data_IF_434940008387
#
_entry.id   IF_434940008387
#
_cell.length_a   1.000
_cell.length_b   1.000
_cell.length_c   1.000
_cell.angle_alpha   90.00
_cell.angle_beta   90.00
_cell.angle_gamma   90.00
#
_symmetry.space_group_name_H-M   'P 1'
#
loop_
_entity.id
_entity.type
_entity.pdbx_description
1 polymer ?
#
# COMPACT_ATOMS: atom_id res chain seq x y z
N UNK A 1 -0.80 -4.82 17.45
CA UNK A 1 -0.89 -6.42 16.76
C UNK A 1 -1.27 -7.32 17.65
N UNK A 2 -2.96 -7.99 17.55
CA UNK A 2 -3.32 -8.73 18.62
C UNK A 2 -3.22 -9.99 18.77
N UNK A 3 -2.22 -10.20 19.61
CA UNK A 3 -1.80 -11.77 19.92
C UNK A 3 -2.78 -12.76 19.13
N UNK A 4 -3.87 -12.61 20.09
CA UNK A 4 -4.76 -13.50 20.24
C UNK A 4 -5.90 -13.91 18.62
N UNK A 5 -5.37 -13.03 17.43
CA UNK A 5 -6.16 -13.11 16.23
C UNK A 5 -5.62 -13.68 15.10
N UNK A 6 -3.83 -13.61 15.67
CA UNK A 6 -2.43 -14.78 15.11
C UNK A 6 -2.64 -16.02 15.64
N UNK A 7 -3.09 -16.75 16.98
CA UNK A 7 -3.34 -17.65 17.51
C UNK A 7 -4.86 -18.22 16.57
N UNK A 8 -5.69 -18.09 16.68
CA UNK A 8 -6.76 -18.36 15.91
C UNK A 8 -6.82 -18.67 14.72
N UNK A 9 -6.25 -17.85 13.81
CA UNK A 9 -6.20 -18.32 12.47
C UNK A 9 -4.83 -19.01 12.14
N UNK A 10 -3.89 -19.62 12.83
CA UNK A 10 -2.94 -20.05 12.80
C UNK A 10 -2.94 -21.84 13.67
N UNK A 11 -4.70 -21.82 14.09
CA UNK A 11 -4.80 -23.12 14.77
C UNK A 11 -5.00 -24.20 14.35
N UNK A 12 -5.34 -24.00 12.86
CA UNK A 12 -5.11 -25.40 11.99
C UNK A 12 -3.52 -25.82 12.11
N UNK A 13 -2.71 -25.16 11.90
CA UNK A 13 -1.35 -25.27 11.34
C UNK A 13 -0.60 -25.88 12.75
N UNK A 14 -1.29 -25.19 13.69
CA UNK A 14 -0.32 -25.37 15.30
C UNK A 14 -1.21 -26.70 15.49
N UNK A 15 -2.39 -27.51 15.35
CA UNK A 15 -3.03 -28.28 15.63
C UNK A 15 -1.99 -29.53 14.49
N UNK A 16 -2.19 -29.13 13.79
CA UNK A 16 -0.70 -30.42 12.53
C UNK A 16 0.53 -30.51 12.55
N UNK A 17 0.96 -29.32 13.59
CA UNK A 17 2.42 -29.32 13.86
C UNK A 17 2.95 -29.90 15.19
N UNK A 18 1.37 -29.53 15.95
CA UNK A 18 1.02 -30.53 17.39
C UNK A 18 1.07 -32.18 17.30
N UNK A 19 0.56 -32.07 15.75
CA UNK A 19 0.94 -33.97 15.58
C UNK A 19 1.83 -34.41 15.25
N UNK A 20 2.60 -33.34 14.08
CA UNK A 20 3.69 -34.13 13.96
C UNK A 20 4.96 -34.52 15.12
N UNK A 21 4.86 -32.88 15.99
CA UNK A 21 5.83 -33.40 17.30
C UNK A 21 5.28 -34.53 18.24
N UNK A 22 4.17 -35.08 18.32
CA UNK A 22 3.53 -35.45 19.30
C UNK A 22 3.64 -37.52 18.52
N UNK A 23 4.11 -37.45 17.07
CA UNK A 23 3.95 -38.58 16.50
C UNK A 23 5.81 -38.43 16.55
N UNK A 24 6.72 -37.69 16.23
CA UNK A 24 8.12 -37.58 15.69
C UNK A 24 8.52 -37.86 16.65
N UNK A 25 8.45 -37.72 17.70
CA UNK A 25 8.93 -37.36 19.13
C UNK A 25 9.36 -38.73 19.91
N UNK A 26 7.93 -39.68 20.29
CA UNK A 26 8.48 -40.75 20.63
C UNK A 26 8.20 -42.12 19.76
N UNK A 27 8.61 -41.81 18.48
CA UNK A 27 8.84 -42.75 17.55
C UNK A 27 10.55 -42.36 17.37
N UNK A 28 10.90 -41.01 17.67
CA UNK A 28 12.16 -41.17 17.52
C UNK A 28 12.49 -41.70 19.53
N UNK A 29 12.12 -41.78 20.86
CA UNK A 29 12.51 -42.76 21.52
C UNK A 29 12.67 -44.00 21.41
N UNK A 30 11.82 -44.42 21.10
CA UNK A 30 11.72 -46.10 20.46
C UNK A 30 12.50 -46.82 19.82
N UNK A 31 12.83 -46.13 18.60
CA UNK A 31 14.19 -46.18 17.83
C UNK A 31 15.20 -45.77 18.67
N UNK A 32 15.75 -45.30 19.19
CA UNK A 32 16.82 -44.73 20.26
C UNK A 32 17.17 -46.12 21.48
N UNK A 33 15.86 -46.33 22.13
CA UNK A 33 15.84 -47.45 23.08
C UNK A 33 15.73 -48.91 22.26
N UNK A 34 15.67 -49.49 21.33
CA UNK A 34 15.56 -50.29 20.55
C UNK A 34 16.96 -50.55 20.17
N UNK A 35 17.69 -49.48 19.26
CA UNK A 35 19.37 -49.10 18.40
C UNK A 35 19.66 -49.43 20.07
N UNK A 36 19.75 -49.16 20.84
CA UNK A 36 20.30 -49.34 22.28
C UNK A 36 20.83 -50.70 23.09
N UNK A 37 19.69 -51.49 22.66
CA UNK A 37 19.47 -53.01 22.95
C UNK A 37 20.19 -53.95 22.34
N UNK A 38 20.43 -53.27 21.09
CA UNK A 38 20.61 -54.30 19.78
C UNK A 38 22.15 -54.30 20.06
N UNK A 39 22.94 -53.33 20.68
CA UNK A 39 24.16 -53.39 20.88
C UNK A 39 25.30 -52.98 19.98
N UNK A 40 24.27 -52.27 18.81
CA UNK A 40 25.04 -51.72 17.63
C UNK A 40 25.93 -50.66 18.00
N UNK A 41 25.86 -50.24 18.95
CA UNK A 41 26.34 -48.56 19.57
C UNK A 41 28.11 -48.66 19.51
N UNK A 42 28.50 -49.50 19.45
CA UNK A 42 29.55 -50.03 19.93
C UNK A 42 31.43 -50.00 18.79
N UNK A 43 30.31 -49.89 17.81
CA UNK A 43 31.25 -50.14 16.74
C UNK A 43 31.24 -49.50 15.20
N UNK A 44 30.64 -47.92 15.15
CA UNK A 44 30.77 -47.05 13.84
C UNK A 44 30.57 -45.52 14.56
N UNK A 45 31.76 -44.64 14.97
CA UNK A 45 31.63 -43.14 15.20
C UNK A 45 31.03 -42.55 14.40
N UNK A 46 31.26 -42.75 12.92
CA UNK A 46 30.88 -41.92 11.93
C UNK A 46 29.82 -41.78 11.05
N UNK A 47 28.83 -42.85 11.09
CA UNK A 47 27.47 -43.00 10.71
C UNK A 47 26.37 -43.01 11.24
N UNK A 48 26.50 -43.22 12.86
CA UNK A 48 25.13 -42.55 12.87
C UNK A 48 25.00 -41.04 13.61
N UNK A 49 26.42 -40.56 13.36
CA UNK A 49 26.58 -38.88 13.72
C UNK A 49 26.23 -37.81 12.40
N UNK A 50 26.25 -38.66 11.06
CA UNK A 50 25.84 -38.49 10.28
C UNK A 50 24.86 -38.49 9.66
N UNK A 51 24.21 -40.03 10.23
CA UNK A 51 22.25 -39.67 10.11
C UNK A 51 21.81 -38.83 10.95
N UNK A 52 22.19 -38.42 12.27
CA UNK A 52 21.50 -36.95 13.25
C UNK A 52 21.76 -36.30 12.48
N UNK A 53 22.70 -35.30 11.74
CA UNK A 53 22.81 -34.49 11.11
C UNK A 53 22.06 -34.13 9.65
N UNK A 54 21.48 -35.23 9.29
CA UNK A 54 21.10 -35.69 7.62
C UNK A 54 19.79 -35.18 8.67
N UNK A 55 18.99 -35.97 9.83
CA UNK A 55 17.63 -35.89 10.30
C UNK A 55 17.68 -34.93 10.63
N UNK A 56 18.08 -34.00 11.45
CA UNK A 56 18.41 -32.25 11.85
C UNK A 56 17.68 -31.39 10.91
N UNK A 57 18.73 -31.84 9.44
CA UNK A 57 18.79 -30.97 8.56
C UNK A 57 17.83 -31.23 7.74
N UNK A 58 17.24 -31.87 7.88
CA UNK A 58 15.51 -32.10 6.93
C UNK A 58 14.78 -31.85 7.43
N UNK A 59 14.27 -32.14 9.18
CA UNK A 59 13.64 -31.41 9.82
C UNK A 59 13.68 -29.57 9.94
N UNK A 60 14.57 -29.35 10.02
CA UNK A 60 14.84 -27.73 9.83
C UNK A 60 14.91 -27.55 8.10
N UNK A 61 14.72 -28.26 7.10
CA UNK A 61 14.62 -27.67 5.74
C UNK A 61 13.81 -27.18 5.80
N UNK A 62 12.70 -28.88 6.09
CA UNK A 62 11.13 -28.52 6.12
C UNK A 62 10.34 -27.52 6.45
N UNK A 63 11.13 -27.03 7.92
CA UNK A 63 10.52 -26.31 8.50
C UNK A 63 10.99 -24.71 7.62
N UNK A 64 12.36 -24.73 7.45
CA UNK A 64 12.94 -23.27 6.90
C UNK A 64 12.10 -23.21 5.58
N UNK A 65 11.90 -24.32 5.11
CA UNK A 65 11.24 -24.02 3.71
C UNK A 65 9.18 -23.81 3.69
N UNK A 66 9.00 -23.93 4.58
CA UNK A 66 7.57 -23.46 4.77
C UNK A 66 7.36 -22.13 5.85
N UNK A 67 8.41 -21.51 6.27
CA UNK A 67 8.92 -20.08 7.29
C UNK A 67 9.46 -19.35 5.78
N UNK A 68 10.32 -19.43 5.01
CA UNK A 68 10.88 -19.00 4.16
C UNK A 68 9.71 -18.37 3.15
N UNK A 69 9.33 -18.79 2.67
CA UNK A 69 8.04 -18.06 1.39
C UNK A 69 7.37 -16.80 2.14
N UNK A 70 6.57 -17.89 3.01
CA UNK A 70 5.68 -16.86 4.01
C UNK A 70 6.20 -15.17 4.64
N UNK A 71 7.99 -15.44 5.07
CA UNK A 71 8.39 -14.04 5.39
C UNK A 71 8.50 -13.36 4.55
N UNK A 72 9.20 -14.09 3.33
CA UNK A 72 9.47 -13.16 2.02
C UNK A 72 7.87 -12.84 0.72
N UNK A 73 7.34 -13.63 1.00
CA UNK A 73 5.49 -12.73 0.81
C UNK A 73 5.66 -11.87 1.40
N UNK A 74 5.21 -11.85 2.86
CA UNK A 74 4.91 -10.47 4.15
C UNK A 74 5.78 -9.19 3.42
N UNK A 75 6.81 -9.45 3.14
CA UNK A 75 8.05 -8.78 3.12
C UNK A 75 8.13 -7.81 1.44
N UNK A 76 7.59 -8.89 0.51
CA UNK A 76 7.05 -8.10 -1.07
C UNK A 76 5.89 -7.02 -0.63
N UNK A 77 5.07 -7.90 0.07
CA UNK A 77 3.35 -6.83 0.04
C UNK A 77 3.80 -5.55 1.01
N UNK A 78 4.65 -5.93 1.77
CA UNK A 78 5.00 -4.71 2.75
C UNK A 78 5.56 -3.43 1.60
N UNK A 79 6.81 -4.00 1.26
CA UNK A 79 7.63 -2.73 0.30
C UNK A 79 6.89 -2.25 -1.10
N UNK A 80 5.52 -3.05 -1.64
CA UNK A 80 4.48 -2.81 -2.50
C UNK A 80 3.78 -1.38 -1.77
N UNK A 81 3.03 -2.47 -0.94
CA UNK A 81 2.59 -1.25 0.17
C UNK A 81 2.89 0.20 0.24
N UNK A 82 4.56 0.23 0.66
CA UNK A 82 4.77 1.29 0.93
C UNK A 82 5.02 2.03 -0.64
N UNK A 83 5.48 1.39 -1.51
CA UNK A 83 5.65 2.28 -2.76
C UNK A 83 4.49 2.85 -3.38
N UNK A 84 3.39 2.09 -3.29
CA UNK A 84 2.07 2.86 -3.84
C UNK A 84 1.33 3.55 -2.80
N UNK A 85 1.80 3.65 -1.34
CA UNK A 85 1.42 4.50 -0.58
C UNK A 85 1.99 5.89 -0.74
N UNK A 86 3.42 6.16 -1.10
CA UNK A 86 4.38 7.01 -1.86
C UNK A 86 3.96 7.25 -3.25
N UNK A 87 3.73 6.62 -4.07
CA UNK A 87 3.18 7.16 -5.13
C UNK A 87 2.01 7.94 -5.21
N UNK A 88 0.87 7.43 -4.24
CA UNK A 88 -0.56 7.97 -3.69
C UNK A 88 -0.02 9.46 -3.45
N UNK A 89 1.13 9.67 -1.95
CA UNK A 89 1.30 10.71 -1.49
C UNK A 89 1.10 11.57 -2.54
N UNK A 90 2.80 10.95 -3.47
CA UNK A 90 3.32 12.39 -4.70
C UNK A 90 2.27 13.04 -5.46
N UNK A 91 1.20 11.80 -6.12
CA UNK A 91 0.03 12.84 -6.80
C UNK A 91 -0.99 12.78 -5.92
N UNK A 92 -1.07 13.23 -4.60
CA UNK A 92 -2.23 13.96 -3.86
C UNK A 92 -1.26 15.16 -3.35
N UNK A 93 0.09 15.54 -3.55
CA UNK A 93 0.46 16.78 -2.92
C UNK A 93 0.40 17.88 -4.30
N UNK A 94 0.92 16.93 -5.97
CA UNK A 94 0.85 17.04 -7.22
C UNK A 94 -0.49 17.53 -6.99
N UNK A 95 -1.87 17.18 -6.84
CA UNK A 95 -3.42 17.53 -7.28
C UNK A 95 -3.33 18.60 -6.09
N UNK A 96 -2.98 18.38 -4.86
CA UNK A 96 -3.36 20.02 -3.83
C UNK A 96 -2.84 21.20 -4.71
N UNK A 97 -1.55 20.82 -4.93
CA UNK A 97 -0.87 22.23 -5.52
C UNK A 97 -1.54 22.43 -6.71
N UNK A 98 -2.23 21.66 -8.18
CA UNK A 98 -2.58 22.08 -9.05
C UNK A 98 -3.92 22.62 -8.51
N UNK A 99 -4.58 22.34 -7.81
CA UNK A 99 -6.35 22.91 -7.27
C UNK A 99 -5.77 24.41 -6.60
N UNK A 100 -4.97 24.14 -6.10
CA UNK A 100 -4.41 25.44 -5.22
C UNK A 100 -4.11 26.71 -6.39
N UNK A 101 -3.56 26.32 -7.54
CA UNK A 101 -3.37 26.77 -8.64
C UNK A 101 -4.62 27.42 -9.12
N UNK A 102 -5.32 26.55 -9.69
CA UNK A 102 -6.48 26.99 -10.36
C UNK A 102 -7.48 27.20 -9.80
N UNK A 103 -7.47 26.88 -8.04
CA UNK A 103 -8.44 27.60 -7.36
C UNK A 103 -8.27 29.58 -6.92
N UNK A 104 -6.76 29.68 -7.02
CA UNK A 104 -6.28 30.85 -7.01
C UNK A 104 -6.48 31.65 -7.94
N UNK A 105 -6.39 30.85 -9.29
CA UNK A 105 -6.59 31.80 -10.53
C UNK A 105 -8.07 32.22 -10.46
N UNK A 106 -9.00 31.15 -10.77
CA UNK A 106 -10.55 31.64 -10.57
C UNK A 106 -11.05 32.52 -9.77
N UNK A 107 -10.40 32.83 -8.33
CA UNK A 107 -11.01 33.53 -7.35
C UNK A 107 -10.14 34.73 -7.99
N UNK A 108 -8.95 34.46 -8.32
CA UNK A 108 -8.75 36.55 -8.49
C UNK A 108 -9.14 36.44 -9.67
N UNK A 109 -9.86 35.98 -10.82
CA UNK A 109 -10.40 35.91 -12.05
C UNK A 109 -11.90 37.29 -11.72
N UNK A 110 -12.34 37.12 -10.51
CA UNK A 110 -13.24 37.64 -9.73
C UNK A 110 -13.02 39.30 -9.73
N UNK A 111 -11.78 39.61 -9.29
CA UNK A 111 -11.38 40.70 -9.51
C UNK A 111 -10.83 41.33 -10.59
N UNK A 112 -10.19 40.56 -11.63
CA UNK A 112 -9.44 41.03 -12.97
C UNK A 112 -10.40 40.94 -14.30
N UNK A 113 -11.57 40.24 -14.37
CA UNK A 113 -12.52 39.65 -15.46
C UNK A 113 -11.42 38.59 -16.25
N UNK A 114 -10.38 37.68 -15.44
CA UNK A 114 -9.84 36.83 -15.81
C UNK A 114 -8.41 37.62 -16.89
N UNK A 115 -8.27 38.69 -16.87
CA UNK A 115 -7.55 39.14 -17.61
C UNK A 115 -5.80 39.14 -17.08
N UNK A 116 -5.30 39.33 -15.66
CA UNK A 116 -3.99 38.97 -14.89
C UNK A 116 -4.17 37.58 -14.41
N UNK A 117 -4.81 36.75 -14.14
CA UNK A 117 -5.16 35.70 -13.79
C UNK A 117 -5.24 34.60 -14.66
N UNK A 118 -6.22 34.19 -14.92
CA UNK A 118 -7.11 33.28 -16.38
C UNK A 118 -6.22 33.37 -17.74
N UNK A 119 -5.66 34.31 -18.55
CA UNK A 119 -4.71 34.50 -18.90
C UNK A 119 -3.40 33.96 -18.71
N UNK A 120 -2.51 34.54 -17.61
CA UNK A 120 -1.49 33.93 -17.56
C UNK A 120 -1.58 32.69 -17.62
N UNK A 121 -2.77 31.94 -16.96
CA UNK A 121 -2.82 30.49 -16.18
C UNK A 121 -2.55 29.78 -18.21
N UNK A 122 -3.65 30.16 -18.64
CA UNK A 122 -3.69 29.36 -20.22
C UNK A 122 -2.19 29.57 -21.00
N UNK A 123 -1.33 31.27 -21.00
CA UNK A 123 -0.74 31.23 -21.53
C UNK A 123 0.62 30.12 -21.02
N UNK A 124 0.94 29.98 -19.94
CA UNK A 124 1.84 29.15 -19.11
C UNK A 124 1.39 27.61 -19.68
N UNK A 125 0.21 27.05 -20.05
CA UNK A 125 -0.16 25.89 -20.72
C UNK A 125 -0.19 25.18 -19.02
N UNK A 126 -0.52 25.79 -17.85
CA UNK A 126 -0.83 24.84 -16.62
C UNK A 126 -1.68 24.03 -16.44
N UNK A 127 -2.79 24.10 -17.37
CA UNK A 127 -4.23 23.23 -18.00
C UNK A 127 -3.52 21.79 -18.56
N UNK A 128 -2.25 21.84 -18.95
CA UNK A 128 -1.74 20.90 -19.76
C UNK A 128 -1.30 19.67 -18.80
N UNK A 129 -1.20 20.00 -17.32
CA UNK A 129 -1.17 18.86 -16.27
C UNK A 129 -1.73 18.02 -15.76
N UNK A 130 -3.28 18.40 -16.42
CA UNK A 130 -4.68 17.53 -15.91
C UNK A 130 -4.54 16.00 -16.71
N UNK A 131 -4.34 16.25 -17.86
CA UNK A 131 -4.44 14.59 -18.81
C UNK A 131 -3.23 13.84 -18.06
N UNK A 132 -1.96 14.17 -18.18
CA UNK A 132 -1.02 13.11 -17.45
C UNK A 132 -1.28 12.66 -16.31
N UNK A 133 -2.06 13.49 -15.16
CA UNK A 133 -2.15 13.41 -13.56
C UNK A 133 -3.62 12.43 -13.66
N UNK A 134 -4.71 12.86 -14.57
CA UNK A 134 -5.91 12.11 -14.37
C UNK A 134 -5.43 10.58 -15.10
N UNK A 135 -4.65 10.38 -16.16
CA UNK A 135 -4.18 8.93 -16.13
C UNK A 135 -3.62 8.08 -15.47
N UNK A 136 -2.37 8.75 -14.89
CA UNK A 136 -1.80 8.41 -13.47
C UNK A 136 -2.58 7.87 -12.24
N UNK A 137 -3.41 8.46 -12.23
CA UNK A 137 -4.96 8.09 -11.24
C UNK A 137 -5.42 7.51 -11.67
N UNK A 138 -5.70 6.94 -13.05
CA UNK A 138 -6.50 6.01 -13.57
C UNK A 138 -6.04 4.93 -13.31
N UNK A 139 -4.51 4.56 -13.48
CA UNK A 139 -3.78 3.52 -13.66
C UNK A 139 -3.82 2.62 -12.53
N UNK A 140 -3.86 3.14 -11.28
CA UNK A 140 -3.32 2.62 -9.94
C UNK A 140 -5.17 1.63 -9.47
N UNK A 141 -4.53 0.60 -9.43
CA UNK A 141 -5.24 -0.66 -9.17
C UNK A 141 -6.24 -0.78 -7.72
N UNK A 142 -7.27 -0.88 -7.49
CA UNK A 142 -8.09 -0.72 -6.38
C UNK A 142 -7.73 -1.96 -5.34
N UNK A 143 -8.04 -3.14 -6.44
CA UNK A 143 -7.28 -4.42 -5.78
C UNK A 143 -5.80 -4.48 -4.70
N UNK A 144 -5.26 -3.57 -5.20
CA UNK A 144 -4.14 -2.99 -3.98
C UNK A 144 -4.55 -2.25 -2.90
N UNK A 145 -5.54 -1.96 -2.56
CA UNK A 145 -5.43 -0.94 -1.63
C UNK A 145 -6.51 -1.04 -0.49
N UNK A 146 -6.38 0.04 0.84
CA UNK A 146 -6.94 -0.13 1.67
C UNK A 146 -8.64 0.61 1.58
N UNK A 147 -9.61 0.42 2.33
CA UNK A 147 -10.72 0.35 2.02
C UNK A 147 -10.45 2.20 2.02
N UNK A 148 -9.56 3.33 3.23
CA UNK A 148 -9.28 4.69 3.08
C UNK A 148 -8.36 5.27 1.93
N UNK A 149 -7.60 4.69 1.73
CA UNK A 149 -6.95 4.27 0.30
C UNK A 149 -7.72 4.47 -0.94
N UNK A 150 -8.50 3.70 -1.25
CA UNK A 150 -9.84 3.86 -2.17
C UNK A 150 -10.67 4.49 -2.25
N UNK A 151 -11.27 5.30 -1.05
CA UNK A 151 -11.92 6.73 -0.97
C UNK A 151 -10.85 7.84 -1.35
N UNK A 152 -9.32 7.84 -1.40
CA UNK A 152 -8.86 8.63 -1.18
C UNK A 152 -8.02 9.47 -2.87
N UNK A 153 -8.05 7.58 -3.40
CA UNK A 153 -8.00 7.62 -4.84
C UNK A 153 -9.58 8.02 -5.62
N UNK A 154 -10.49 7.40 -5.27
CA UNK A 154 -12.06 8.20 -5.99
C UNK A 154 -12.02 9.29 -5.96
N UNK A 155 -11.88 10.12 -4.79
CA UNK A 155 -11.97 11.47 -4.69
C UNK A 155 -10.69 12.36 -4.96
N UNK A 156 -9.47 11.71 -5.62
CA UNK A 156 -8.82 12.72 -6.30
C UNK A 156 -9.44 12.49 -7.55
N UNK A 157 -9.38 11.04 -8.36
CA UNK A 157 -10.27 11.34 -9.70
C UNK A 157 -10.97 11.71 -9.93
N UNK A 158 -12.09 12.32 -8.86
CA UNK A 158 -13.47 13.37 -9.48
C UNK A 158 -13.14 14.10 -9.12
N UNK A 159 -12.43 14.90 -8.43
CA UNK A 159 -11.79 16.18 -8.25
C UNK A 159 -10.53 16.60 -9.52
N UNK A 160 -9.93 15.99 -9.93
CA UNK A 160 -8.72 15.92 -10.97
C UNK A 160 -9.79 15.57 -12.32
N UNK A 161 -10.88 15.25 -12.72
CA UNK A 161 -11.57 15.06 -13.66
C UNK A 161 -12.72 16.13 -13.47
N UNK A 162 -13.11 16.74 -12.23
CA UNK A 162 -13.65 18.16 -12.23
C UNK A 162 -12.85 19.33 -12.60
N UNK A 163 -11.81 19.47 -12.34
CA UNK A 163 -11.01 20.58 -12.30
C UNK A 163 -10.40 20.66 -14.11
N UNK A 164 -9.91 19.25 -14.58
CA UNK A 164 -10.24 18.96 -15.99
C UNK A 164 -11.60 20.13 -16.88
N UNK A 165 -12.40 19.52 -16.25
CA UNK A 165 -13.71 19.97 -16.50
C UNK A 165 -13.88 21.73 -16.66
N UNK A 166 -13.78 22.33 -15.88
CA UNK A 166 -12.95 23.88 -15.74
C UNK A 166 -12.10 24.60 -15.98
N UNK A 167 -11.01 23.09 -16.29
CA UNK A 167 -9.77 24.11 -17.87
C UNK A 167 -9.94 24.01 -19.20
N UNK A 168 -11.16 23.00 -19.68
CA UNK A 168 -11.98 22.93 -21.02
C UNK A 168 -12.69 24.11 -21.15
N UNK A 169 -12.98 24.39 -20.01
CA UNK A 169 -13.99 25.97 -20.38
C UNK A 169 -13.80 27.44 -19.96
N UNK A 170 -12.33 27.14 -20.02
CA UNK A 170 -11.65 28.72 -19.17
C UNK A 170 -11.21 29.68 -20.21
N UNK A 171 -12.03 29.49 -21.42
CA UNK A 171 -11.73 30.28 -22.90
C UNK A 171 -12.88 31.04 -22.47
N UNK A 172 -14.06 30.37 -22.28
CA UNK A 172 -15.46 30.98 -22.36
C UNK A 172 -16.14 31.23 -20.68
N UNK A 173 -15.23 31.46 -19.91
CA UNK A 173 -15.33 31.18 -18.92
C UNK A 173 -15.90 32.55 -17.89
N UNK A 174 -16.94 32.64 -17.99
CA UNK A 174 -18.00 34.08 -17.08
C UNK A 174 -17.75 34.29 -15.72
N UNK A 175 -17.10 34.96 -15.48
CA UNK A 175 -16.51 35.57 -14.40
C UNK A 175 -17.30 35.89 -13.42
N UNK A 176 -18.38 36.08 -13.42
CA UNK A 176 -19.27 36.53 -12.76
C UNK A 176 -20.78 35.48 -12.26
N UNK A 177 -20.57 34.71 -13.13
CA UNK A 177 -21.93 33.49 -13.51
C UNK A 177 -22.11 32.58 -12.50
N UNK A 178 -23.28 32.83 -11.83
CA UNK A 178 -23.64 31.36 -10.35
C UNK A 178 -23.39 30.28 -10.85
N UNK A 179 -22.85 29.55 -12.09
CA UNK A 179 -22.36 28.33 -12.15
C UNK A 179 -20.99 28.73 -11.85
N UNK A 180 -20.27 29.18 -12.56
CA UNK A 180 -18.94 29.43 -12.51
C UNK A 180 -18.44 29.80 -10.73
N UNK A 181 -19.48 30.78 -10.28
CA UNK A 181 -18.98 31.13 -8.28
C UNK A 181 -19.13 29.69 -7.84
N UNK A 182 -20.27 28.57 -8.37
CA UNK A 182 -20.49 27.06 -7.52
C UNK A 182 -19.41 26.20 -7.99
N UNK A 183 -18.97 26.40 -8.94
CA UNK A 183 -17.53 25.62 -9.33
C UNK A 183 -16.16 26.17 -8.86
N UNK A 184 -16.58 27.75 -8.56
CA UNK A 184 -15.16 28.00 -7.56
C UNK A 184 -15.27 26.90 -6.19
N UNK A 185 -16.09 27.33 -5.48
CA UNK A 185 -16.67 27.02 -4.47
C UNK A 185 -16.21 25.28 -4.19
N UNK A 186 -16.80 24.59 -5.61
CA UNK A 186 -16.39 23.05 -5.32
C UNK A 186 -15.12 22.62 -5.79
N UNK A 187 -14.59 23.30 -6.37
CA UNK A 187 -12.84 23.00 -6.26
C UNK A 187 -12.14 23.56 -5.27
N UNK A 188 -12.69 24.63 -4.25
CA UNK A 188 -12.01 24.75 -2.90
C UNK A 188 -12.43 23.34 -2.17
N UNK A 189 -13.86 22.78 -2.37
CA UNK A 189 -14.07 21.62 -1.75
C UNK A 189 -13.04 20.10 -1.93
N UNK A 190 -12.56 20.27 -3.00
CA UNK A 190 -11.59 19.15 -3.75
C UNK A 190 -10.94 19.58 -2.98
N UNK A 191 -9.91 20.88 -2.77
CA UNK A 191 -8.83 21.46 -2.63
C UNK A 191 -8.51 20.69 -1.20
N UNK A 192 -9.06 20.59 -0.74
CA UNK A 192 -9.40 20.50 1.07
C UNK A 192 -9.46 19.01 0.70
N UNK A 193 -9.75 18.27 0.10
CA UNK A 193 -10.27 16.94 -0.09
C UNK A 193 -8.41 16.71 -0.42
N UNK A 194 -7.87 16.84 -1.13
CA UNK A 194 -6.64 16.53 -1.88
C UNK A 194 -5.44 17.22 -0.66
N UNK A 195 -6.13 18.35 0.51
CA UNK A 195 -4.93 17.99 1.46
C UNK A 195 -5.23 16.92 2.62
N UNK A 196 -6.55 16.87 2.77
CA UNK A 196 -6.51 15.56 3.84
C UNK A 196 -5.89 13.99 3.38
N UNK A 197 -6.03 14.14 2.12
CA UNK A 197 -5.50 12.82 1.26
C UNK A 197 -4.14 12.89 1.70
N UNK A 198 -3.33 14.01 1.23
CA UNK A 198 -1.71 14.50 1.89
C UNK A 198 -1.73 14.00 3.26
N UNK A 199 -2.29 14.67 4.01
CA UNK A 199 -2.01 14.40 5.87
C UNK A 199 -2.57 12.76 6.00
N UNK A 200 -3.32 12.30 5.61
CA UNK A 200 -3.53 10.85 5.89
C UNK A 200 -2.60 9.87 5.40
N UNK A 201 -1.88 10.38 3.89
CA UNK A 201 -0.85 9.74 3.68
C UNK A 201 0.29 9.56 4.09
N UNK A 202 1.11 10.93 4.75
CA UNK A 202 1.78 11.31 5.34
C UNK A 202 1.88 10.48 7.10
N UNK A 203 0.92 10.68 7.27
CA UNK A 203 0.69 10.47 8.90
C UNK A 203 1.06 8.76 8.96
N UNK A 204 0.64 8.00 8.16
CA UNK A 204 1.22 6.51 8.83
C UNK A 204 2.17 6.42 7.77
N UNK A 205 2.89 6.97 7.54
CA UNK A 205 4.68 6.87 6.61
C UNK A 205 5.59 7.03 7.95
N UNK A 206 4.83 8.16 8.93
CA UNK A 206 6.13 8.07 10.32
C UNK A 206 5.46 7.18 11.38
N UNK A 207 4.37 6.46 11.18
CA UNK A 207 3.80 5.34 12.06
C UNK A 207 4.89 3.65 11.93
N UNK A 208 4.85 3.88 10.26
CA UNK A 208 5.44 2.83 9.93
C UNK A 208 6.96 2.96 9.99
N UNK A 209 7.84 3.92 10.60
CA UNK A 209 9.01 4.31 10.91
C UNK A 209 9.16 4.42 12.77
N UNK A 210 8.14 3.96 13.32
CA UNK A 210 8.22 4.44 14.60
C UNK A 210 8.24 2.71 15.23
#
# INVERSE_FOLDING_TARGET
MNIRKTMIDSAPFAIRLTWVILLCVPASWILMSSAAESGVLSTSGSVAAAAWMQAIGSILAIAGAGFFPYFHEAKKDRNRSDRLRRILLLLAKNQKEQLRLLHSTLFNAVNDFGENSINPYLGNQWQMKWPPHIEALRSILITDLDPGQVYMLTEMKVGADFAWSICLRLNDWNVIGDKEQGDIQQLHHYQVMASIAVELLDQGAREDVS
#
